data_IF_773022796193
#
_entry.id   IF_773022796193
#
_cell.length_a   1.000
_cell.length_b   1.000
_cell.length_c   1.000
_cell.angle_alpha   90.00
_cell.angle_beta   90.00
_cell.angle_gamma   90.00
#
_symmetry.space_group_name_H-M   'P 1'
#
loop_
_entity.id
_entity.type
_entity.pdbx_description
1 polymer ?
#
# COMPACT_ATOMS: atom_id res chain seq x y z
N UNK A 1 17.26 5.81 -13.40
CA UNK A 1 16.49 5.28 -13.73
C UNK A 1 15.12 5.12 -12.55
N UNK A 2 14.18 5.63 -12.54
CA UNK A 2 13.31 6.35 -11.91
C UNK A 2 12.92 4.45 -11.43
N UNK A 3 12.73 3.99 -9.99
CA UNK A 3 12.35 2.67 -9.37
C UNK A 3 11.30 3.26 -8.24
N UNK A 4 9.91 3.47 -8.67
CA UNK A 4 8.93 3.89 -7.98
C UNK A 4 8.73 2.05 -7.30
N UNK A 5 8.80 1.77 -6.12
CA UNK A 5 8.31 0.70 -5.24
C UNK A 5 6.53 1.33 -4.75
N UNK A 6 5.57 1.29 -5.38
CA UNK A 6 4.02 1.52 -5.17
C UNK A 6 3.47 0.20 -4.35
N UNK A 7 3.64 0.35 -2.96
CA UNK A 7 2.92 -0.72 -2.38
C UNK A 7 1.64 -0.39 -1.64
N UNK A 8 0.45 -1.16 -1.60
CA UNK A 8 -0.99 -0.70 -1.39
C UNK A 8 -1.36 -1.60 -0.57
N UNK A 9 -2.29 -1.19 0.33
CA UNK A 9 -2.68 -1.95 2.24
C UNK A 9 -3.98 -2.02 2.36
N UNK A 10 -4.19 -2.46 3.36
CA UNK A 10 -5.57 -2.82 3.93
C UNK A 10 -6.04 -2.40 5.37
N UNK A 11 -7.31 -2.31 5.21
CA UNK A 11 -7.53 -1.43 6.60
C UNK A 11 -7.35 -2.40 7.89
N UNK A 12 -7.54 -1.21 8.75
CA UNK A 12 -6.22 -1.44 10.54
C UNK A 12 -7.36 -1.87 11.42
N UNK A 13 -8.21 -2.60 11.72
CA UNK A 13 -9.18 -2.98 12.69
C UNK A 13 -9.07 -4.64 12.78
N UNK A 14 -8.53 -5.57 13.67
CA UNK A 14 -8.47 -6.89 13.72
C UNK A 14 -8.14 -7.31 14.98
N UNK A 15 -9.24 -8.25 15.53
CA UNK A 15 -9.41 -8.59 16.55
C UNK A 15 -8.24 -9.78 17.22
N UNK A 16 -7.69 -10.54 16.15
CA UNK A 16 -6.68 -11.77 15.78
C UNK A 16 -5.17 -11.03 16.19
N UNK A 17 -4.28 -11.92 16.47
CA UNK A 17 -2.81 -11.65 16.21
C UNK A 17 -2.35 -12.25 15.03
N UNK A 18 -2.75 -13.03 13.84
CA UNK A 18 -2.61 -13.15 12.77
C UNK A 18 -2.76 -12.28 11.90
N UNK A 19 -3.94 -11.27 12.53
CA UNK A 19 -5.20 -9.89 11.40
C UNK A 19 -4.35 -8.95 11.61
N UNK A 20 -3.38 -9.00 12.71
CA UNK A 20 -2.60 -8.04 12.95
C UNK A 20 -1.23 -7.43 12.15
N UNK A 21 -0.62 -9.00 11.53
CA UNK A 21 0.25 -9.30 10.27
C UNK A 21 0.28 -7.71 9.10
N UNK A 22 -1.07 -7.31 8.98
CA UNK A 22 -0.73 -6.32 7.67
C UNK A 22 -1.04 -5.19 8.33
N UNK A 23 -1.37 -4.57 9.10
CA UNK A 23 -1.01 -3.51 10.00
C UNK A 23 0.40 -3.39 10.11
N UNK A 24 1.39 -4.37 10.65
CA UNK A 24 2.80 -4.03 10.70
C UNK A 24 3.53 -4.18 9.47
N UNK A 25 3.05 -4.83 8.77
CA UNK A 25 3.60 -4.66 7.17
C UNK A 25 3.55 -3.70 6.50
N UNK A 26 1.89 -3.02 6.98
CA UNK A 26 2.11 -1.59 6.45
C UNK A 26 2.94 -0.30 7.30
N UNK A 27 3.39 -0.95 8.53
CA UNK A 27 4.02 0.59 8.93
C UNK A 27 5.26 0.35 8.76
N UNK A 28 5.64 -1.19 8.49
CA UNK A 28 7.18 -1.56 7.97
C UNK A 28 7.37 -0.98 6.43
N UNK A 29 6.35 -1.05 5.51
CA UNK A 29 6.33 0.15 4.27
C UNK A 29 6.39 1.34 3.75
N UNK A 30 5.97 1.94 5.54
CA UNK A 30 6.42 3.68 5.45
C UNK A 30 7.69 3.64 6.26
N UNK A 31 8.12 3.36 7.13
CA UNK A 31 9.50 2.98 7.60
C UNK A 31 10.64 2.94 6.37
N UNK A 32 10.43 2.02 5.76
CA UNK A 32 10.91 1.43 4.70
C UNK A 32 11.04 2.60 3.73
N UNK A 33 10.26 3.18 2.93
CA UNK A 33 10.23 4.59 2.57
C UNK A 33 10.99 5.67 2.91
N UNK A 34 10.83 5.84 4.58
CA UNK A 34 11.55 6.61 5.02
C UNK A 34 13.16 6.78 4.58
N UNK A 35 13.23 5.47 5.40
CA UNK A 35 14.88 5.11 5.00
C UNK A 35 15.58 5.58 3.71
N UNK A 36 14.77 5.05 2.89
CA UNK A 36 15.10 4.81 1.18
C UNK A 36 15.11 6.49 0.63
N UNK A 37 14.35 6.89 1.03
CA UNK A 37 14.13 8.31 0.67
C UNK A 37 15.52 9.57 1.58
N UNK A 38 15.46 9.33 2.45
CA UNK A 38 16.62 9.60 3.41
C UNK A 38 18.02 9.55 2.90
N UNK A 39 17.92 8.43 2.09
CA UNK A 39 19.24 7.98 1.50
C UNK A 39 19.44 8.37 -0.16
N UNK A 40 18.64 9.13 -0.44
CA UNK A 40 18.40 9.98 -2.20
C UNK A 40 17.92 9.04 -2.83
N UNK A 41 16.92 7.80 -2.65
CA UNK A 41 15.86 7.32 -3.36
C UNK A 41 14.68 8.09 -3.69
N UNK A 42 13.56 7.15 -4.26
CA UNK A 42 12.29 7.90 -4.57
C UNK A 42 11.78 6.58 -4.69
N UNK A 43 11.04 6.32 -3.71
CA UNK A 43 10.03 5.72 -2.84
C UNK A 43 8.58 5.96 -2.27
N UNK A 44 7.77 5.92 -2.62
CA UNK A 44 6.22 6.08 -2.04
C UNK A 44 5.35 5.11 -2.06
N UNK A 45 4.78 4.94 -0.54
CA UNK A 45 3.52 4.50 -0.17
C UNK A 45 2.55 4.22 -0.88
N UNK A 46 1.66 3.61 -1.42
CA UNK A 46 0.36 4.30 -2.02
C UNK A 46 -0.31 3.77 -0.91
N UNK A 47 -1.52 3.88 -0.30
CA UNK A 47 -2.53 3.54 0.88
C UNK A 47 -3.75 3.79 -0.11
N UNK A 48 -4.48 2.64 -0.14
CA UNK A 48 -5.34 2.94 -1.31
C UNK A 48 -7.06 3.47 -0.02
N UNK A 49 -7.00 3.32 1.17
CA UNK A 49 -7.90 3.47 2.51
C UNK A 49 -7.86 5.12 2.00
N UNK A 50 -6.47 5.83 2.55
CA UNK A 50 -6.15 7.26 2.00
C UNK A 50 -6.51 7.68 1.06
N UNK A 51 -6.25 7.36 0.20
CA UNK A 51 -6.54 7.48 -1.63
C UNK A 51 -8.11 7.57 -1.42
N UNK A 52 -8.89 7.36 -1.02
CA UNK A 52 -10.44 7.10 -0.93
C UNK A 52 -10.78 5.55 -1.49
N UNK A 53 -10.14 4.58 -2.04
CA UNK A 53 -10.50 3.56 -2.50
C UNK A 53 -10.73 2.14 -1.74
N UNK A 54 -11.80 2.16 -1.73
CA UNK A 54 -12.16 1.05 -0.25
C UNK A 54 -11.88 -0.38 -0.86
N UNK A 55 -12.79 -1.10 0.10
CA UNK A 55 -13.38 -3.17 -0.91
C UNK A 55 -12.45 -3.77 -1.05
N UNK A 56 -10.57 -3.57 -1.18
CA UNK A 56 -9.64 -4.16 -1.64
C UNK A 56 -9.48 -5.13 -0.40
N UNK A 57 -9.37 -6.29 -1.46
CA UNK A 57 -8.23 -7.74 -0.69
C UNK A 57 -6.58 -7.41 -1.00
N UNK A 58 -6.19 -8.15 -0.04
CA UNK A 58 -4.84 -8.46 -0.83
C UNK A 58 -4.42 -8.69 -2.56
N UNK A 59 -5.38 -9.40 -3.23
CA UNK A 59 -5.50 -9.21 -4.42
C UNK A 59 -5.90 -8.00 -5.28
N UNK A 60 -5.97 -6.79 -4.75
CA UNK A 60 -6.04 -5.90 -5.92
C UNK A 60 -6.08 -5.59 -7.09
N UNK A 61 -5.26 -6.45 -7.96
CA UNK A 61 -5.29 -6.14 -9.26
C UNK A 61 -6.53 -7.66 -9.86
N UNK A 62 -7.05 -8.40 -8.71
CA UNK A 62 -8.25 -9.11 -8.84
C UNK A 62 -9.77 -8.71 -8.45
N UNK A 63 -9.55 -7.79 -8.02
CA UNK A 63 -10.35 -7.55 -7.15
C UNK A 63 -11.85 -6.58 -8.89
N UNK A 64 -12.67 -6.18 -7.86
CA UNK A 64 -13.75 -5.90 -8.68
C UNK A 64 -13.26 -4.38 -8.90
N UNK A 65 -12.93 -3.64 -8.48
CA UNK A 65 -12.58 -2.14 -8.63
C UNK A 65 -10.98 -2.26 -9.20
N UNK A 66 -10.72 -3.36 -9.49
CA UNK A 66 -9.05 -3.14 -10.26
C UNK A 66 -9.06 -1.99 -11.13
N UNK A 67 -9.55 -2.02 -12.28
CA UNK A 67 -9.39 -0.74 -12.93
C UNK A 67 -9.03 0.39 -12.36
N UNK A 68 -10.11 1.14 -10.93
CA UNK A 68 -9.88 1.80 -10.22
C UNK A 68 -8.67 2.16 -9.52
N UNK A 69 -7.90 0.80 -9.26
CA UNK A 69 -6.62 0.61 -8.86
C UNK A 69 -5.57 1.12 -9.50
N UNK A 70 -5.71 0.60 -11.03
CA UNK A 70 -4.94 0.73 -12.12
C UNK A 70 -4.55 2.48 -12.17
N UNK A 71 -6.11 3.14 -12.39
CA UNK A 71 -6.40 4.25 -12.35
C UNK A 71 -5.70 5.40 -11.92
N UNK A 72 -5.50 4.94 -10.34
CA UNK A 72 -4.99 5.62 -9.45
C UNK A 72 -3.53 5.42 -9.53
N UNK A 73 -2.99 4.63 -10.03
CA UNK A 73 -1.48 3.95 -9.53
C UNK A 73 -0.83 4.67 -10.88
N UNK A 74 -1.22 4.19 -11.92
CA UNK A 74 -0.85 4.13 -13.12
C UNK A 74 -0.92 5.15 -14.26
N UNK A 75 -2.21 5.95 -13.91
CA UNK A 75 -1.97 6.66 -15.01
C UNK A 75 -1.87 8.66 -13.52
#
# INVERSE_FOLDING_TARGET
>A
MKRTLTLAYFDKTAELPAQNFWSGVRELAYKFAEVINANGGDCKVIDLPKAGISDNTHFMFQDLNNQEVFEYIYK
#
